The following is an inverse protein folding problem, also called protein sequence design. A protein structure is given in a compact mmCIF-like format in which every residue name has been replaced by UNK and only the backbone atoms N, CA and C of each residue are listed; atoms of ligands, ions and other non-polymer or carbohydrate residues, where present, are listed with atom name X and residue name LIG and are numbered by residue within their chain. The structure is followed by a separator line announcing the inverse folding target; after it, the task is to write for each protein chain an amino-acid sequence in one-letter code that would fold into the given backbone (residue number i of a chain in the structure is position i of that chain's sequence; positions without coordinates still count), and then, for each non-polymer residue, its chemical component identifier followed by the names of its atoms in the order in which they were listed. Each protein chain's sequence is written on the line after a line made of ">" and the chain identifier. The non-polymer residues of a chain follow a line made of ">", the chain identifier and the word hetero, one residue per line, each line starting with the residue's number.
data_IF_435688956247
#
_entry.id   IF_435688956247
#
_cell.length_a   1.000
_cell.length_b   1.000
_cell.length_c   1.000
_cell.angle_alpha   90.00
_cell.angle_beta   90.00
_cell.angle_gamma   90.00
#
_symmetry.space_group_name_H-M   'P 1'
#
loop_
_entity.id
_entity.type
_entity.pdbx_description
1 polymer ?
#
# COMPACT_ATOMS: atom_id res chain seq x y z
N UNK A 1 -4.59 -2.63 -16.35
CA UNK A 1 -5.84 -3.17 -16.33
C UNK A 1 -6.19 -4.67 -16.11
N UNK A 2 -7.41 -4.97 -15.66
CA UNK A 2 -7.74 -6.27 -15.18
C UNK A 2 -8.30 -7.03 -16.16
N UNK A 3 -8.15 -8.32 -16.84
CA UNK A 3 -8.85 -9.33 -17.49
C UNK A 3 -10.25 -9.65 -16.35
N UNK A 4 -9.81 -9.37 -15.27
CA UNK A 4 -11.27 -10.12 -14.83
C UNK A 4 -12.42 -8.88 -14.18
N UNK A 5 -13.55 -9.12 -14.10
CA UNK A 5 -14.59 -7.93 -13.39
C UNK A 5 -13.97 -7.25 -12.15
N UNK A 6 -14.58 -6.08 -11.42
CA UNK A 6 -13.93 -5.38 -10.60
C UNK A 6 -15.14 -5.23 -9.36
N UNK A 7 -15.35 -5.81 -8.15
CA UNK A 7 -16.75 -5.95 -7.65
C UNK A 7 -16.18 -4.97 -6.57
N UNK A 8 -14.92 -4.77 -5.91
CA UNK A 8 -14.70 -3.63 -4.93
C UNK A 8 -14.13 -2.69 -5.91
N UNK A 9 -13.63 -1.34 -5.24
CA UNK A 9 -12.58 -0.48 -5.33
C UNK A 9 -12.54 0.61 -4.48
N UNK A 10 -11.21 0.65 -3.53
CA UNK A 10 -10.71 1.55 -2.72
C UNK A 10 -9.76 2.81 -2.52
N UNK A 11 -9.71 3.82 -2.92
CA UNK A 11 -9.07 4.57 -2.90
C UNK A 11 -8.74 5.16 -1.79
N UNK A 12 -7.23 5.60 -1.40
CA UNK A 12 -6.82 6.06 0.15
C UNK A 12 -5.91 6.77 -0.08
N UNK A 13 -6.20 7.98 -0.32
CA UNK A 13 -4.70 9.57 -0.37
C UNK A 13 -3.82 9.16 1.08
N UNK A 14 -2.69 9.41 0.77
CA UNK A 14 -1.84 9.76 1.90
C UNK A 14 -2.21 10.87 2.05
N UNK A 15 -1.94 10.99 3.35
CA UNK A 15 -1.84 12.38 4.28
C UNK A 15 -0.40 13.34 5.17
N UNK A 16 0.48 12.13 4.21
CA UNK A 16 1.71 12.72 4.31
C UNK A 16 3.02 12.52 3.50
N UNK A 17 3.44 13.23 2.95
CA UNK A 17 4.29 13.46 1.52
C UNK A 17 6.02 14.49 1.67
N UNK A 18 6.53 14.24 0.53
CA UNK A 18 7.60 15.42 0.88
C UNK A 18 8.02 16.29 -0.66
N UNK A 19 8.65 17.17 -0.54
CA UNK A 19 8.55 17.92 -1.92
C UNK A 19 7.35 17.95 -2.54
N UNK A 20 7.66 17.66 -3.70
CA UNK A 20 6.67 18.14 -4.76
C UNK A 20 5.72 16.60 -4.56
N UNK A 21 6.22 15.85 -4.39
CA UNK A 21 4.52 14.80 -3.76
C UNK A 21 3.47 15.50 -3.00
N UNK A 22 4.19 16.26 -2.12
CA UNK A 22 2.99 16.89 -1.49
C UNK A 22 1.98 17.51 -2.39
N UNK A 23 2.24 18.38 -3.34
CA UNK A 23 1.21 18.51 -4.73
C UNK A 23 0.72 18.00 -5.46
N UNK A 24 1.23 16.25 -5.38
CA UNK A 24 0.43 15.15 -5.82
C UNK A 24 -0.48 14.85 -4.86
N UNK A 25 -1.40 14.13 -5.59
CA UNK A 25 -2.79 12.93 -4.96
C UNK A 25 -2.37 11.76 -5.27
N UNK A 26 -1.00 11.30 -4.26
CA UNK A 26 -0.55 10.08 -4.26
C UNK A 26 -1.17 8.98 -3.08
N UNK A 27 -1.70 7.59 -3.34
CA UNK A 27 -1.89 6.83 -2.27
C UNK A 27 -1.94 5.57 -2.81
N UNK A 28 -2.85 4.86 -1.76
CA UNK A 28 -3.22 3.65 -2.28
C UNK A 28 -4.70 3.16 -2.77
N UNK A 29 -4.03 2.57 -4.15
CA UNK A 29 -5.71 2.17 -5.04
C UNK A 29 -5.81 0.64 -4.61
N UNK A 30 -6.53 -0.06 -3.90
CA UNK A 30 -7.03 -1.03 -4.23
C UNK A 30 -8.06 -1.95 -4.57
N UNK A 31 -7.93 -3.27 -4.93
CA UNK A 31 -9.50 -3.82 -6.03
C UNK A 31 -9.53 -4.74 -5.68
N UNK A 32 -11.38 -5.51 -6.03
CA UNK A 32 -11.22 -6.94 -5.51
C UNK A 32 -11.83 -7.44 -6.89
N UNK A 33 -10.94 -8.38 -7.17
CA UNK A 33 -10.91 -8.90 -8.84
C UNK A 33 -11.90 -10.17 -8.53
N UNK A 34 -12.93 -10.16 -9.38
CA UNK A 34 -13.44 -11.98 -9.24
C UNK A 34 -13.39 -13.19 -10.40
N UNK A 35 -13.00 -13.70 -10.07
CA UNK A 35 -12.36 -14.99 -10.22
C UNK A 35 -13.80 -16.24 -10.68
N UNK A 36 -15.11 -15.66 -10.67
CA UNK A 36 -15.86 -16.49 -10.49
C UNK A 36 -16.03 -17.77 -9.52
N UNK A 37 -14.81 -18.10 -8.73
CA UNK A 37 -15.04 -19.16 -7.83
C UNK A 37 -14.61 -18.74 -6.63
N UNK A 38 -13.33 -17.02 -6.49
CA UNK A 38 -12.86 -17.03 -5.55
C UNK A 38 -12.63 -15.28 -6.19
N UNK A 39 -12.07 -14.46 -5.02
CA UNK A 39 -12.08 -12.98 -5.48
C UNK A 39 -10.20 -13.37 -5.01
N UNK A 40 -9.73 -12.18 -5.96
CA UNK A 40 -8.39 -11.89 -5.22
C UNK A 40 -8.13 -9.76 -5.00
N UNK A 41 -7.58 -9.82 -3.83
CA UNK A 41 -7.43 -8.28 -3.71
C UNK A 41 -6.12 -8.15 -4.23
N UNK A 42 -6.06 -6.98 -4.88
CA UNK A 42 -4.86 -6.15 -5.69
C UNK A 42 -5.11 -5.02 -5.38
N UNK A 43 -4.07 -4.58 -3.91
CA UNK A 43 -3.54 -3.34 -3.75
C UNK A 43 -2.26 -2.32 -4.68
N UNK A 44 -2.47 -1.53 -5.62
CA UNK A 44 -1.37 -0.52 -6.40
C UNK A 44 -1.16 0.69 -5.24
N UNK A 45 0.26 1.07 -5.65
CA UNK A 45 0.54 2.57 -5.03
C UNK A 45 2.14 3.06 -6.00
N UNK A 46 1.98 4.06 -5.42
CA UNK A 46 3.42 4.66 -5.71
C UNK A 46 3.53 5.71 -4.59
N UNK A 47 4.63 5.70 -3.47
CA UNK A 47 4.98 5.90 -2.55
C UNK A 47 6.00 7.43 -2.92
N UNK A 48 6.29 7.97 -1.55
CA UNK A 48 6.92 9.14 -1.54
C UNK A 48 8.25 9.26 -2.18
N UNK A 49 8.64 9.85 -3.34
CA UNK A 49 9.90 9.65 -3.96
C UNK A 49 10.88 9.96 -2.92
N UNK A 50 10.82 10.76 -1.87
CA UNK A 50 11.58 11.37 -0.43
C UNK A 50 12.46 10.01 0.12
N UNK A 51 13.39 9.98 0.75
CA UNK A 51 14.45 9.48 1.93
C UNK A 51 13.46 9.12 3.29
N UNK A 52 12.89 10.03 3.38
CA UNK A 52 12.14 10.02 4.80
C UNK A 52 11.31 8.98 4.95
N UNK A 53 11.83 7.81 6.54
CA UNK A 53 11.43 6.71 6.70
C UNK A 53 10.35 6.42 7.33
N UNK A 54 9.85 7.59 8.19
CA UNK A 54 8.46 8.09 9.27
C UNK A 54 7.82 8.38 7.64
N UNK A 55 7.95 9.33 7.26
CA UNK A 55 6.97 9.18 5.78
C UNK A 55 6.29 7.95 4.82
N UNK A 56 7.75 7.44 4.62
CA UNK A 56 7.35 6.13 3.76
C UNK A 56 6.43 5.08 4.78
N UNK A 57 6.65 5.14 5.99
CA UNK A 57 6.04 4.02 7.25
C UNK A 57 4.83 4.66 7.17
N UNK A 58 4.52 5.67 7.39
CA UNK A 58 3.12 6.32 7.64
C UNK A 58 2.43 5.91 6.01
N UNK A 59 2.50 6.08 5.11
CA UNK A 59 2.36 5.50 3.44
C UNK A 59 1.92 4.25 3.28
N UNK A 60 2.96 3.26 3.89
CA UNK A 60 2.78 2.04 4.05
C UNK A 60 1.86 1.70 4.79
N UNK A 61 1.66 1.76 6.06
CA UNK A 61 0.02 1.92 6.97
C UNK A 61 -1.01 2.06 5.93
N UNK A 62 -1.04 2.87 5.68
CA UNK A 62 -2.21 3.42 4.98
C UNK A 62 -2.48 1.94 3.38
N UNK A 63 -1.51 1.42 3.21
CA UNK A 63 -1.43 0.60 2.40
C UNK A 63 -2.03 -0.99 2.69
N UNK A 64 -1.27 -1.23 3.79
CA UNK A 64 -2.06 -2.19 4.81
C UNK A 64 -3.59 -1.74 4.84
N UNK A 65 -3.81 -0.63 5.64
CA UNK A 65 -5.35 -0.56 5.72
C UNK A 65 -6.24 -0.80 4.55
N UNK A 66 -5.79 -0.68 3.82
CA UNK A 66 -6.89 -0.77 2.48
C UNK A 66 -6.96 -2.18 1.95
N UNK A 67 -5.50 -3.01 2.37
CA UNK A 67 -5.97 -4.16 2.20
C UNK A 67 -6.64 -4.87 3.26
N UNK A 68 -6.71 -4.90 4.57
CA UNK A 68 -7.39 -5.18 5.61
C UNK A 68 -8.99 -4.36 5.62
N UNK A 69 -9.02 -3.21 4.83
CA UNK A 69 -10.56 -2.75 4.61
C UNK A 69 -11.23 -3.45 3.48
N UNK A 70 -10.65 -3.94 2.31
CA UNK A 70 -10.99 -4.69 1.40
C UNK A 70 -11.55 -6.61 1.77
N UNK A 71 -10.29 -7.06 2.53
CA UNK A 71 -10.66 -8.34 3.37
C UNK A 71 -11.93 -8.44 4.61
N UNK A 72 -11.84 -7.38 4.87
CA UNK A 72 -12.94 -7.23 5.65
C UNK A 72 -14.64 -6.59 4.75
N UNK A 73 -14.27 -6.81 4.13
CA UNK A 73 -15.70 -6.17 3.30
C UNK A 73 -15.71 -7.44 2.11
N UNK A 74 -14.66 -8.06 1.62
CA UNK A 74 -15.14 -9.49 1.11
C UNK A 74 -15.44 -10.59 2.16
N UNK A 75 -14.95 -10.98 3.48
CA UNK A 75 -15.99 -11.29 4.26
C UNK A 75 -17.07 -11.00 4.72
N UNK A 76 -17.58 -10.02 4.96
CA UNK A 76 -19.48 -9.34 5.44
C UNK A 76 -19.68 -9.83 4.02
N UNK A 77 -19.27 -10.16 2.99
CA UNK A 77 -20.25 -10.59 1.95
C UNK A 77 -20.20 -11.76 1.53
N UNK A 78 -19.70 -12.82 2.50
CA UNK A 78 -19.21 -14.30 2.33
C UNK A 78 -18.24 -14.19 0.62
N UNK A 79 -17.50 -13.00 0.32
CA UNK A 79 -16.18 -13.69 -0.51
C UNK A 79 -15.28 -14.19 -0.21
N UNK A 80 -14.67 -15.52 -0.96
CA UNK A 80 -13.89 -15.88 -0.44
C UNK A 80 -12.61 -15.55 -1.07
N UNK A 81 -11.51 -14.90 -0.51
CA UNK A 81 -10.12 -14.40 -0.85
C UNK A 81 -9.26 -15.47 -1.18
N UNK A 82 -8.63 -15.30 -1.90
CA UNK A 82 -7.82 -16.42 -2.43
C UNK A 82 -6.45 -15.46 -2.32
N UNK A 83 -6.30 -14.65 -2.56
CA UNK A 83 -4.93 -13.76 -2.01
C UNK A 83 -5.20 -12.47 -2.17
N UNK A 84 -3.78 -11.92 -1.71
CA UNK A 84 -3.98 -10.68 -1.40
C UNK A 84 -2.66 -9.88 -2.01
N UNK A 85 -2.52 -9.18 -3.18
CA UNK A 85 -1.24 -8.59 -3.37
C UNK A 85 -1.46 -7.49 -3.54
N UNK A 86 0.01 -6.75 -2.83
CA UNK A 86 0.42 -5.73 -3.11
C UNK A 86 1.62 -5.07 -3.60
N UNK A 87 1.52 -4.42 -4.76
CA UNK A 87 2.15 -3.96 -6.18
C UNK A 87 2.39 -1.99 -6.04
N UNK A 88 3.87 -1.82 -6.87
CA UNK A 88 3.83 -0.64 -7.22
C UNK A 88 5.23 -0.34 -7.13
N UNK A 89 5.17 1.77 -7.64
CA UNK A 89 6.65 1.82 -7.20
C UNK A 89 6.71 2.29 -5.47
N UNK A 90 7.55 1.24 -4.58
CA UNK A 90 7.47 1.70 -3.11
C UNK A 90 8.48 2.36 -2.99
N UNK A 91 9.81 3.25 -4.01
CA UNK A 91 10.73 3.86 -3.49
C UNK A 91 11.55 3.46 -2.04
N UNK A 92 11.19 2.10 -1.82
CA UNK A 92 12.54 1.44 -1.24
C UNK A 92 13.40 0.64 -1.93
N UNK A 93 14.39 0.77 -1.90
CA UNK A 93 15.69 0.04 -2.50
C UNK A 93 16.21 -1.00 -2.00
N UNK A 94 16.15 -1.66 -1.17
CA UNK A 94 16.46 -2.89 -0.29
C UNK A 94 17.65 -2.78 0.32
N UNK A 95 18.38 -1.50 -0.03
CA UNK A 95 19.84 -1.29 0.55
C UNK A 95 19.90 -0.86 2.48
N UNK A 96 21.04 -0.71 2.43
CA UNK A 96 21.54 -0.44 3.89
C UNK A 96 21.26 0.91 4.14
N UNK A 97 20.61 2.00 3.16
CA UNK A 97 20.32 3.48 3.38
C UNK A 97 18.88 3.31 4.08
N UNK A 98 18.19 2.81 3.70
CA UNK A 98 16.73 2.71 4.06
C UNK A 98 16.84 2.04 5.34
N UNK A 99 17.74 1.26 5.69
CA UNK A 99 17.65 0.35 7.18
C UNK A 99 18.59 1.24 8.10
N UNK A 100 19.02 1.98 7.79
CA UNK A 100 20.32 2.75 8.74
C UNK A 100 20.07 3.92 9.36
N UNK A 101 18.64 4.71 9.17
CA UNK A 101 19.00 5.70 9.61
C UNK A 101 18.63 5.67 11.13
N UNK A 102 17.92 4.80 11.67
CA UNK A 102 17.46 4.44 12.77
C UNK A 102 18.53 3.86 13.97
N UNK A 103 19.55 2.89 12.95
CA UNK A 103 20.79 2.26 13.64
C UNK A 103 21.92 3.08 14.72
N UNK A 104 22.15 4.20 14.01
CA UNK A 104 22.92 5.14 14.40
C UNK A 104 22.66 5.71 15.85
N UNK A 105 21.44 5.81 16.10
CA UNK A 105 20.81 6.56 17.63
C UNK A 105 21.26 5.62 18.43
N UNK A 106 20.90 4.49 18.32
CA UNK A 106 21.75 3.50 19.56
C UNK A 106 22.93 2.97 20.12
N UNK A 107 24.08 3.30 18.86
CA UNK A 107 25.41 3.06 19.35
C UNK A 107 25.66 4.68 19.81
N UNK A 108 24.96 5.61 20.84
CA UNK A 108 25.69 6.64 21.39
C UNK A 108 25.10 7.10 22.72
N UNK A 109 24.50 6.06 23.32
CA UNK A 109 23.94 6.26 24.51
C UNK A 109 24.76 5.88 25.33
#
# INVERSE_FOLDING_TARGET
>A
MSRWPILLEKFSRFSVATGEDALASKGALGVVLDRGKDVVIVVTTHLDAGHDPDVKLAQLKVVVDVVAFLEKECSSRGLHVAAAAMTGDWNIDGTGRDHGARAKVVEQT
#
